data_IF_019408203596
#
_entry.id   IF_019408203596
#
_cell.length_a   1.000
_cell.length_b   1.000
_cell.length_c   1.000
_cell.angle_alpha   90.00
_cell.angle_beta   90.00
_cell.angle_gamma   90.00
#
_symmetry.space_group_name_H-M   'P 1'
#
loop_
_entity.id
_entity.type
_entity.pdbx_description
1 polymer ?
#
# COMPACT_ATOMS: atom_id res chain seq x y z
N UNK A 1 15.73 -4.09 29.41
CA UNK A 1 16.26 -3.85 27.73
C UNK A 1 14.53 -3.18 26.61
N UNK A 2 15.25 -2.34 26.01
CA UNK A 2 14.29 -1.59 24.81
C UNK A 2 13.87 -2.50 24.15
N UNK A 3 12.77 -2.84 23.98
CA UNK A 3 11.80 -2.91 23.14
C UNK A 3 11.95 -2.37 21.67
N UNK A 4 12.03 -2.90 20.67
CA UNK A 4 11.96 -2.37 19.16
C UNK A 4 10.45 -2.14 19.16
N UNK A 5 10.08 -1.14 18.70
CA UNK A 5 8.85 -0.55 18.40
C UNK A 5 8.43 -1.26 16.58
N UNK A 6 7.76 -2.36 16.86
CA UNK A 6 6.95 -3.16 15.52
C UNK A 6 6.56 -1.79 14.63
N UNK A 7 5.77 -1.00 14.78
CA UNK A 7 5.24 0.00 13.67
C UNK A 7 6.71 0.51 13.43
N UNK A 8 8.11 0.80 13.49
CA UNK A 8 8.99 1.19 13.27
C UNK A 8 9.51 0.47 11.70
N UNK A 9 9.79 -0.65 12.60
CA UNK A 9 10.48 -1.70 11.18
C UNK A 9 9.11 -2.09 10.51
N UNK A 10 8.12 -1.65 10.69
CA UNK A 10 7.25 -2.09 9.53
C UNK A 10 7.41 -0.60 8.58
N UNK A 11 7.10 0.31 9.25
CA UNK A 11 6.92 1.45 8.80
C UNK A 11 8.45 1.49 7.03
N UNK A 12 9.76 0.97 8.07
CA UNK A 12 10.60 0.52 6.91
C UNK A 12 10.84 -0.25 5.87
N UNK A 13 9.56 -0.99 6.42
CA UNK A 13 9.69 -1.94 5.20
C UNK A 13 8.60 -1.71 4.14
N UNK A 14 7.71 -1.17 4.71
CA UNK A 14 6.38 0.15 3.69
C UNK A 14 7.22 0.69 3.01
N UNK A 15 8.21 1.58 3.21
CA UNK A 15 8.80 3.08 2.98
C UNK A 15 9.79 1.66 1.70
N UNK A 16 10.48 1.00 2.29
CA UNK A 16 11.35 0.40 1.33
C UNK A 16 10.63 -0.06 0.04
N UNK A 17 9.43 -0.81 0.72
CA UNK A 17 8.78 -1.84 -0.72
C UNK A 17 8.25 0.10 -1.93
N UNK A 18 7.76 0.58 -1.16
CA UNK A 18 7.10 2.03 -1.91
C UNK A 18 7.78 2.73 -2.96
N UNK A 19 9.51 2.89 -2.30
CA UNK A 19 10.50 3.38 -2.84
C UNK A 19 11.01 2.57 -4.22
N UNK A 20 11.24 1.12 -4.09
CA UNK A 20 11.11 0.27 -4.90
C UNK A 20 10.22 0.34 -5.92
N UNK A 21 8.65 0.50 -5.73
CA UNK A 21 7.93 0.78 -6.85
C UNK A 21 8.07 2.09 -7.27
N UNK A 22 8.45 2.64 -6.87
CA UNK A 22 8.31 4.50 -7.38
C UNK A 22 9.93 4.15 -8.47
N UNK A 23 10.93 3.52 -7.58
CA UNK A 23 12.04 3.77 -9.04
C UNK A 23 11.72 2.82 -10.11
N UNK A 24 10.73 1.73 -10.45
CA UNK A 24 10.59 1.10 -11.16
C UNK A 24 10.70 -0.45 -11.16
N UNK A 25 11.57 -1.02 -9.87
CA UNK A 25 12.31 -1.82 -9.50
C UNK A 25 11.33 -2.92 -9.00
N UNK A 26 10.47 -3.37 -9.96
CA UNK A 26 9.61 -4.18 -9.37
C UNK A 26 9.83 -5.55 -8.71
N UNK A 27 10.92 -5.81 -9.26
CA UNK A 27 11.61 -7.28 -8.80
C UNK A 27 12.00 -7.17 -7.48
N UNK A 28 12.19 -5.91 -6.91
CA UNK A 28 12.81 -5.95 -5.66
C UNK A 28 11.93 -5.38 -4.68
N UNK A 29 10.63 -4.82 -5.42
CA UNK A 29 9.54 -4.88 -4.64
C UNK A 29 9.06 -6.39 -4.24
N UNK A 30 8.87 -7.22 -5.30
CA UNK A 30 8.09 -8.30 -5.01
C UNK A 30 9.28 -9.02 -3.80
N UNK A 31 10.14 -8.91 -3.31
CA UNK A 31 10.91 -9.48 -2.47
C UNK A 31 10.02 -9.42 -0.63
N UNK A 32 9.48 -8.11 -0.82
CA UNK A 32 8.80 -7.67 0.15
C UNK A 32 7.17 -9.09 -0.08
N UNK A 33 7.27 -9.96 -0.97
CA UNK A 33 5.83 -10.80 -0.83
C UNK A 33 5.77 -11.61 -0.40
N UNK A 34 5.36 -12.28 0.26
CA UNK A 34 5.20 -13.52 1.01
C UNK A 34 5.34 -14.76 0.30
N UNK A 35 5.50 -16.00 -0.34
CA UNK A 35 5.41 -16.92 -0.93
C UNK A 35 3.47 -16.86 -1.64
N UNK A 36 3.14 -17.13 -0.82
CA UNK A 36 1.65 -17.45 -0.58
C UNK A 36 0.94 -16.25 -1.64
N UNK A 37 1.49 -15.32 -1.23
CA UNK A 37 0.91 -14.14 -2.17
C UNK A 37 1.35 -13.66 -3.07
N UNK A 38 2.45 -14.36 -3.65
CA UNK A 38 3.43 -13.76 -4.97
C UNK A 38 2.40 -14.10 -6.23
N UNK A 39 1.77 -14.92 -6.24
CA UNK A 39 0.74 -14.60 -7.21
C UNK A 39 0.14 -13.50 -7.44
N UNK A 40 -0.70 -13.09 -6.62
CA UNK A 40 -1.93 -11.97 -6.60
C UNK A 40 -0.75 -10.78 -6.73
N UNK A 41 0.40 -10.45 -6.13
CA UNK A 41 1.04 -9.27 -6.05
C UNK A 41 1.72 -9.27 -7.53
N UNK A 42 2.04 -10.15 -7.88
CA UNK A 42 2.34 -10.02 -9.79
C UNK A 42 1.29 -9.73 -10.36
N UNK A 43 0.21 -9.82 -9.78
CA UNK A 43 -0.85 -9.58 -11.10
C UNK A 43 -1.23 -8.11 -10.70
N UNK A 44 -0.83 -7.55 -9.29
CA UNK A 44 -1.32 -6.40 -9.20
C UNK A 44 0.08 -5.49 -10.10
N UNK A 45 1.01 -6.02 -9.57
CA UNK A 45 2.37 -5.42 -10.35
C UNK A 45 2.11 -5.04 -11.91
N UNK A 46 1.82 -6.26 -12.09
CA UNK A 46 1.62 -6.28 -13.82
C UNK A 46 0.57 -4.79 -14.05
N UNK A 47 -0.48 -4.47 -13.55
CA UNK A 47 -1.34 -3.62 -13.60
C UNK A 47 -0.57 -2.26 -12.99
N UNK A 48 0.28 -1.97 -12.52
CA UNK A 48 1.05 -1.11 -12.20
C UNK A 48 2.14 -1.14 -13.09
N UNK A 49 2.70 -2.21 -13.77
CA UNK A 49 3.29 -1.10 -14.32
C UNK A 49 2.94 -1.19 -16.06
N UNK A 50 1.74 -1.04 -16.38
CA UNK A 50 1.19 -0.04 -17.28
C UNK A 50 0.96 0.97 -16.98
N UNK A 51 1.01 1.70 -15.99
CA UNK A 51 0.90 3.10 -15.36
C UNK A 51 2.05 3.92 -16.90
N UNK A 52 2.53 3.18 -16.66
CA UNK A 52 4.60 3.75 -17.68
C UNK A 52 4.64 5.01 -17.17
N UNK A 53 6.07 5.48 -17.48
CA UNK A 53 6.64 6.85 -16.97
C UNK A 53 6.86 6.54 -15.48
N UNK A 54 7.39 7.36 -14.96
CA UNK A 54 7.93 7.58 -13.51
C UNK A 54 6.67 7.27 -12.63
N UNK A 55 6.48 6.60 -11.54
CA UNK A 55 6.14 6.91 -10.85
C UNK A 55 5.61 7.18 -9.48
N UNK A 56 4.84 8.22 -9.03
CA UNK A 56 4.49 8.39 -7.53
C UNK A 56 3.47 7.89 -6.78
N UNK A 57 4.33 6.88 -5.50
CA UNK A 57 3.62 6.09 -4.90
C UNK A 57 3.13 7.43 -3.23
N UNK A 58 1.86 7.73 -3.27
CA UNK A 58 1.33 7.97 -2.24
C UNK A 58 0.77 7.47 -1.11
N UNK A 59 1.23 7.55 0.22
CA UNK A 59 0.69 6.63 1.34
C UNK A 59 -0.56 7.03 1.81
N UNK A 60 -1.63 6.51 1.44
CA UNK A 60 -2.86 7.12 2.10
C UNK A 60 -3.38 6.85 3.56
N UNK A 61 -3.44 5.66 3.91
CA UNK A 61 -3.86 4.77 5.26
C UNK A 61 -2.84 3.83 5.56
N UNK A 62 -2.90 3.80 7.00
CA UNK A 62 -2.47 2.73 7.40
C UNK A 62 -3.37 2.01 8.75
N UNK A 63 -3.63 1.11 8.41
CA UNK A 63 -4.90 0.41 9.63
C UNK A 63 -4.64 -0.94 10.19
N UNK A 64 -4.65 -0.99 11.35
CA UNK A 64 -4.38 -2.32 12.01
C UNK A 64 -5.42 -3.05 12.38
N UNK A 65 -5.33 -4.99 11.88
CA UNK A 65 -6.44 -5.83 11.92
C UNK A 65 -6.01 -6.87 13.02
N UNK A 66 -6.04 -6.90 14.25
CA UNK A 66 -5.90 -7.71 14.99
C UNK A 66 -3.84 -7.85 15.14
N UNK A 67 -3.28 -8.71 14.77
CA UNK A 67 -1.90 -8.84 14.40
C UNK A 67 -1.23 -8.17 13.02
N UNK A 68 -2.31 -7.82 12.15
CA UNK A 68 -1.98 -7.25 10.94
C UNK A 68 -2.06 -6.07 10.51
N UNK A 69 -1.10 -5.30 9.15
CA UNK A 69 -1.77 -4.16 9.29
C UNK A 69 -1.99 -3.56 7.45
N UNK A 70 -3.00 -2.97 7.51
CA UNK A 70 -2.79 -2.77 5.89
C UNK A 70 -2.96 -1.26 5.59
N UNK A 71 -2.01 -1.34 4.66
CA UNK A 71 -1.16 -0.07 3.86
C UNK A 71 -2.04 0.06 2.58
N UNK A 72 -2.96 1.33 2.70
CA UNK A 72 -3.29 2.03 1.15
C UNK A 72 -2.51 2.85 0.81
N UNK A 73 -2.34 2.62 -0.56
CA UNK A 73 -1.62 3.34 -1.74
C UNK A 73 -2.25 3.96 -2.53
N UNK A 74 -1.78 5.14 -3.10
CA UNK A 74 -2.19 5.38 -4.52
C UNK A 74 -1.02 5.82 -5.20
N UNK A 75 -0.57 4.93 -6.40
CA UNK A 75 0.48 5.01 -7.22
C UNK A 75 0.41 5.21 -8.78
N UNK A 76 0.41 6.26 -8.94
CA UNK A 76 0.36 7.47 -9.87
C UNK A 76 1.49 7.27 -10.89
N UNK A 77 1.29 7.37 -12.32
CA UNK A 77 2.22 7.18 -13.36
C UNK A 77 1.42 7.57 -14.68
N UNK A 78 2.08 8.17 -15.60
CA UNK A 78 1.56 8.53 -17.21
C UNK A 78 -0.09 8.00 -17.40
N UNK A 79 -0.06 7.09 -17.52
CA UNK A 79 -1.32 6.27 -17.48
C UNK A 79 -2.29 6.22 -17.08
N UNK A 80 -2.23 7.14 -15.96
CA UNK A 80 -3.50 6.88 -14.58
C UNK A 80 -2.58 6.47 -13.45
N UNK A 81 -3.73 5.80 -12.50
CA UNK A 81 -3.29 5.60 -11.45
C UNK A 81 -4.07 4.09 -10.86
N UNK A 82 -3.45 3.58 -10.05
CA UNK A 82 -3.61 2.39 -9.09
C UNK A 82 -4.17 2.45 -7.62
N UNK A 83 -5.37 2.32 -7.12
CA UNK A 83 -5.10 1.83 -5.49
C UNK A 83 -4.86 0.97 -5.28
N UNK A 84 -3.89 0.47 -4.51
CA UNK A 84 -3.64 -0.51 -3.91
C UNK A 84 -4.03 -0.84 -2.26
N UNK A 85 -4.27 -1.80 -1.88
CA UNK A 85 -3.59 -2.60 -0.76
C UNK A 85 -2.83 -3.62 -0.32
N UNK A 86 -2.32 -3.39 0.61
CA UNK A 86 -1.06 -4.53 1.21
C UNK A 86 -1.41 -4.53 2.36
N UNK A 87 -1.56 -5.83 2.72
CA UNK A 87 -1.80 -6.40 4.00
C UNK A 87 -0.39 -6.86 3.99
N UNK A 88 0.44 -6.98 5.24
CA UNK A 88 1.48 -6.62 6.38
C UNK A 88 1.18 -7.80 7.23
N UNK A 89 2.63 -8.74 7.44
CA UNK A 89 2.27 -9.78 8.62
C UNK A 89 3.35 -10.01 9.00
N UNK A 90 3.93 -9.70 10.52
CA UNK A 90 4.98 -10.22 10.80
C UNK A 90 5.70 -11.53 10.75
N UNK A 91 6.43 -12.09 10.32
CA UNK A 91 6.57 -13.35 9.74
C UNK A 91 7.44 -13.39 11.61
N UNK A 92 7.51 -15.21 12.00
CA UNK A 92 8.31 -15.76 13.41
C UNK A 92 9.82 -15.18 13.24
N UNK A 93 10.62 -14.79 12.32
CA UNK A 93 11.52 -14.34 12.26
C UNK A 93 11.55 -12.60 12.37
N UNK A 94 10.94 -12.11 12.87
CA UNK A 94 10.54 -10.82 12.68
C UNK A 94 10.35 -9.81 11.81
N UNK A 95 10.39 -10.26 10.69
CA UNK A 95 10.65 -9.80 9.06
C UNK A 95 9.35 -9.60 8.91
N UNK A 96 8.96 -8.28 8.10
CA UNK A 96 7.35 -8.00 8.21
C UNK A 96 7.42 -8.41 6.17
N UNK A 97 6.10 -9.00 6.30
CA UNK A 97 6.06 -9.47 5.21
C UNK A 97 4.66 -9.18 4.61
N UNK A 98 4.68 -9.03 2.72
CA UNK A 98 3.38 -8.53 2.50
C UNK A 98 2.48 -10.17 1.87
N UNK A 99 1.57 -10.08 3.06
CA UNK A 99 0.54 -11.55 2.89
C UNK A 99 -0.54 -11.67 2.19
N UNK A 100 -1.23 -10.37 1.50
CA UNK A 100 -2.04 -9.66 0.61
C UNK A 100 -1.88 -8.67 0.01
N UNK A 101 -2.14 -8.62 -1.27
CA UNK A 101 -2.68 -7.51 -1.79
C UNK A 101 -4.06 -7.18 -2.70
N UNK A 102 -4.87 -6.79 -3.07
CA UNK A 102 -5.64 -5.92 -3.71
C UNK A 102 -5.41 -4.72 -4.26
N UNK A 103 -5.66 -4.61 -5.65
CA UNK A 103 -6.32 -3.75 -6.26
C UNK A 103 -7.84 -3.06 -6.49
N UNK A 104 -7.83 -2.00 -5.60
CA UNK A 104 -9.52 -1.53 -5.27
C UNK A 104 -9.71 0.00 -6.28
N UNK A 105 -8.76 -0.18 -7.15
CA UNK A 105 -8.87 1.08 -8.39
C UNK A 105 -10.49 0.89 -8.42
N UNK A 106 -10.82 -0.19 -9.22
CA UNK A 106 -12.39 -0.06 -9.58
C UNK A 106 -13.21 -0.90 -9.21
N UNK A 107 -12.93 -1.27 -7.58
CA UNK A 107 -13.84 -2.04 -6.59
C UNK A 107 -14.13 -1.05 -5.01
N UNK A 108 -15.30 -1.62 -4.94
CA UNK A 108 -15.72 -0.97 -3.31
C UNK A 108 -15.43 -2.20 -2.34
N UNK A 109 -14.57 -1.64 -1.44
CA UNK A 109 -14.70 -2.70 -0.19
C UNK A 109 -14.13 -1.83 1.13
N UNK A 110 -14.64 -2.60 1.57
CA UNK A 110 -14.45 -2.19 3.18
C UNK A 110 -13.34 -1.16 3.65
N UNK A 111 -12.15 -1.26 2.30
CA UNK A 111 -11.21 -0.23 3.00
C UNK A 111 -11.07 0.70 2.10
N UNK A 112 -11.88 1.00 0.83
CA UNK A 112 -12.34 1.68 0.04
C UNK A 112 -12.71 3.00 0.72
N UNK A 113 -13.92 2.74 1.44
CA UNK A 113 -14.24 3.21 2.47
C UNK A 113 -12.98 4.49 3.62
N UNK A 114 -12.20 4.05 3.69
CA UNK A 114 -11.71 4.21 4.93
C UNK A 114 -10.81 5.78 4.31
N UNK A 115 -10.71 6.90 5.23
CA UNK A 115 -10.41 8.19 4.59
C UNK A 115 -8.73 8.55 5.08
N UNK A 116 -8.25 8.98 3.89
CA UNK A 116 -7.00 8.93 3.88
C UNK A 116 -7.07 10.73 4.42
N UNK A 117 -5.86 11.28 4.99
CA UNK A 117 -5.76 12.15 5.28
C UNK A 117 -6.30 13.64 4.18
N UNK A 118 -5.93 13.29 2.70
CA UNK A 118 -6.23 13.85 1.83
C UNK A 118 -7.31 14.26 1.72
N UNK A 119 -8.59 13.03 1.60
CA UNK A 119 -9.47 12.57 1.20
C UNK A 119 -10.33 13.39 2.46
N UNK A 120 -10.07 13.12 3.46
CA UNK A 120 -10.61 13.46 5.02
C UNK A 120 -10.92 15.21 5.00
N UNK A 121 -9.80 16.09 4.31
CA UNK A 121 -10.05 17.13 4.03
C UNK A 121 -10.62 17.82 2.93
N UNK A 122 -10.58 16.97 1.56
CA UNK A 122 -11.74 17.09 1.04
C UNK A 122 -12.95 17.25 0.94
N UNK A 123 -12.99 16.12 1.75
CA UNK A 123 -14.77 15.71 2.17
C UNK A 123 -15.31 16.84 3.52
N UNK A 124 -14.54 17.23 4.12
CA UNK A 124 -14.35 18.26 5.08
C UNK A 124 -15.17 19.46 4.25
N UNK A 125 -14.32 19.66 3.22
CA UNK A 125 -14.44 21.04 2.20
C UNK A 125 -15.31 20.79 2.35
N UNK A 126 -15.96 19.54 0.81
CA UNK A 126 -17.26 20.03 0.19
C UNK A 126 -18.67 19.77 1.07
N UNK A 127 -18.08 19.54 2.61
CA UNK A 127 -19.81 18.98 3.09
C UNK A 127 -19.47 20.20 3.51
N UNK A 128 -18.74 21.03 3.89
CA UNK A 128 -18.79 22.81 4.39
C UNK A 128 -19.22 23.85 3.49
N UNK A 129 -18.62 23.33 2.05
CA UNK A 129 -19.06 24.92 1.18
C UNK A 129 -19.82 24.26 0.02
N UNK A 130 -20.19 22.96 0.08
CA UNK A 130 -20.91 22.56 -1.06
C UNK A 130 -22.18 21.71 -0.37
N UNK A 131 -22.29 21.69 0.19
CA UNK A 131 -23.67 20.73 1.06
C UNK A 131 -25.29 20.72 0.36
#
# INVERSE_FOLDING_TARGET
MKKVDDTTELSEAIAGHSRAIAAGEIAAAEKFAHRDAIGAYREVAAEISRLAGPLVVEDLALAKIGAQYISKLRIVGAGGYRRVLYRWRRESDGKWVIAGVEDTTNKRSPWSDVPTLAAAAAQVRVENGNA
#
